data_IF_023261823041
#
_entry.id   IF_023261823041
#
_cell.length_a   1.000
_cell.length_b   1.000
_cell.length_c   1.000
_cell.angle_alpha   90.00
_cell.angle_beta   90.00
_cell.angle_gamma   90.00
#
_symmetry.space_group_name_H-M   'P 1'
#
loop_
_entity.id
_entity.type
_entity.pdbx_description
1 polymer ?
#
# COMPACT_ATOMS: atom_id res chain seq x y z
N UNK A 1 15.69 -25.81 -27.59
CA UNK A 1 15.72 -23.96 -27.56
C UNK A 1 16.39 -23.74 -26.16
N UNK A 2 17.17 -22.86 -26.18
CA UNK A 2 18.09 -22.66 -25.71
C UNK A 2 17.71 -21.73 -24.29
N UNK A 3 18.31 -22.19 -23.12
CA UNK A 3 17.93 -21.52 -22.30
C UNK A 3 17.47 -20.28 -21.83
N UNK A 4 18.34 -19.33 -22.92
CA UNK A 4 17.95 -18.59 -22.99
C UNK A 4 16.55 -17.83 -23.48
N UNK A 5 16.40 -18.75 -24.76
CA UNK A 5 15.40 -18.32 -24.91
C UNK A 5 14.07 -18.80 -24.39
N UNK A 6 13.94 -19.66 -23.40
CA UNK A 6 13.19 -19.94 -22.09
C UNK A 6 12.91 -18.79 -21.52
N UNK A 7 14.19 -18.19 -21.11
CA UNK A 7 14.05 -17.24 -20.27
C UNK A 7 13.59 -15.61 -20.90
N UNK A 8 13.78 -15.26 -22.17
CA UNK A 8 13.18 -14.29 -23.01
C UNK A 8 11.65 -14.66 -23.10
N UNK A 9 10.97 -15.51 -23.29
CA UNK A 9 9.78 -15.79 -23.54
C UNK A 9 8.72 -15.86 -22.38
N UNK A 10 9.37 -16.35 -20.99
CA UNK A 10 9.04 -16.32 -19.60
C UNK A 10 8.79 -14.57 -19.59
N UNK A 11 9.74 -13.63 -19.63
CA UNK A 11 9.79 -12.24 -19.42
C UNK A 11 9.05 -11.70 -20.47
N UNK A 12 8.60 -11.89 -21.63
CA UNK A 12 7.86 -11.79 -22.47
C UNK A 12 5.79 -11.82 -22.31
N UNK A 13 6.50 -13.05 -21.93
CA UNK A 13 4.45 -13.27 -21.57
C UNK A 13 4.45 -12.75 -19.95
N UNK A 14 5.59 -12.68 -19.21
CA UNK A 14 4.56 -11.76 -17.79
C UNK A 14 4.54 -10.40 -17.97
N UNK A 15 5.10 -9.60 -19.00
CA UNK A 15 4.87 -8.28 -19.73
C UNK A 15 3.27 -7.92 -20.48
N UNK A 16 3.52 -9.19 -21.34
CA UNK A 16 2.41 -9.44 -22.43
C UNK A 16 0.66 -9.54 -22.01
N UNK A 17 0.89 -10.41 -20.61
CA UNK A 17 -0.19 -10.69 -20.09
C UNK A 17 -1.04 -9.61 -19.55
N UNK A 18 -2.16 -9.24 -20.86
CA UNK A 18 -2.75 -8.06 -20.98
C UNK A 18 -3.73 -8.23 -19.18
N UNK A 19 -4.04 -7.25 -18.48
CA UNK A 19 -4.48 -7.00 -17.30
C UNK A 19 -5.78 -7.60 -17.53
N UNK A 20 -6.58 -8.47 -17.13
CA UNK A 20 -8.14 -8.96 -17.51
C UNK A 20 -8.67 -7.78 -17.10
N UNK A 21 -9.73 -6.59 -17.66
CA UNK A 21 -10.37 -5.56 -16.55
C UNK A 21 -11.30 -6.11 -15.91
N UNK A 22 -11.65 -7.06 -15.59
CA UNK A 22 -12.00 -7.83 -14.69
C UNK A 22 -11.07 -8.26 -13.19
N UNK A 23 -9.88 -8.62 -13.23
CA UNK A 23 -8.85 -8.44 -12.15
C UNK A 23 -8.51 -7.35 -11.48
N UNK A 24 -8.53 -6.69 -12.74
CA UNK A 24 -8.39 -5.13 -11.91
C UNK A 24 -9.03 -4.37 -11.05
N UNK A 25 -10.42 -4.29 -11.49
CA UNK A 25 -11.68 -3.96 -11.21
C UNK A 25 -11.86 -5.20 -9.47
N UNK A 26 -11.80 -6.09 -9.61
CA UNK A 26 -11.48 -6.95 -8.18
C UNK A 26 -10.74 -6.42 -7.16
N UNK A 27 -9.69 -6.32 -7.67
CA UNK A 27 -8.30 -5.12 -7.25
C UNK A 27 -8.10 -4.42 -6.34
N UNK A 28 -9.30 -3.00 -7.33
CA UNK A 28 -9.56 -2.23 -6.63
C UNK A 28 -10.33 -2.49 -5.48
N UNK A 29 -11.63 -2.76 -5.86
CA UNK A 29 -12.57 -3.30 -4.92
C UNK A 29 -12.17 -4.23 -3.27
N UNK A 30 -10.79 -4.87 -3.26
CA UNK A 30 -10.35 -5.60 -2.77
C UNK A 30 -9.69 -4.41 -1.64
N UNK A 31 -8.79 -3.61 -2.51
CA UNK A 31 -7.66 -2.19 -1.56
C UNK A 31 -8.65 -1.42 -1.09
N UNK A 32 -9.44 -1.47 -1.80
CA UNK A 32 -10.66 -0.14 -1.19
C UNK A 32 -11.22 -0.86 0.12
N UNK A 33 -11.53 -2.06 -0.11
CA UNK A 33 -12.42 -2.43 1.50
C UNK A 33 -11.26 -2.68 2.36
N UNK A 34 -10.01 -3.05 2.13
CA UNK A 34 -8.97 -3.31 3.35
C UNK A 34 -7.90 -1.66 3.68
N UNK A 35 -7.98 -1.05 3.24
CA UNK A 35 -7.54 0.91 3.00
C UNK A 35 -8.86 1.34 4.05
N UNK A 36 -10.30 1.19 3.44
CA UNK A 36 -11.22 1.36 4.06
C UNK A 36 -11.19 0.87 5.83
N UNK A 37 -10.85 -0.40 5.87
CA UNK A 37 -10.87 -1.11 7.30
C UNK A 37 -9.88 -0.51 8.20
N UNK A 38 -8.71 -0.25 7.50
CA UNK A 38 -7.15 0.38 7.96
C UNK A 38 -7.94 1.76 8.17
N UNK A 39 -8.32 2.85 7.57
CA UNK A 39 -9.03 3.95 7.78
C UNK A 39 -9.72 3.87 9.08
N UNK A 40 -10.54 2.86 9.53
CA UNK A 40 -11.46 2.77 10.74
C UNK A 40 -10.33 2.56 11.83
N UNK A 41 -9.47 1.55 11.81
CA UNK A 41 -8.69 1.15 13.08
C UNK A 41 -8.46 2.38 12.87
N UNK A 42 -7.44 3.12 12.34
CA UNK A 42 -6.70 4.71 12.66
C UNK A 42 -7.03 5.35 13.54
N UNK A 43 -8.54 6.01 12.96
CA UNK A 43 -9.62 6.73 13.41
C UNK A 43 -9.74 6.58 15.10
N UNK A 44 -10.52 4.88 15.47
CA UNK A 44 -10.45 4.36 16.74
C UNK A 44 -9.29 4.10 17.40
N UNK A 45 -8.61 3.66 16.91
CA UNK A 45 -7.20 3.41 18.09
C UNK A 45 -5.78 4.82 18.00
N UNK A 46 -5.48 5.37 16.91
CA UNK A 46 -4.64 6.47 16.88
C UNK A 46 -4.50 7.13 17.75
N UNK A 47 -3.55 7.60 18.12
CA UNK A 47 -3.10 8.24 19.23
C UNK A 47 -2.46 9.91 18.87
N UNK A 48 -2.52 9.78 17.19
CA UNK A 48 -2.04 11.18 16.35
C UNK A 48 -2.68 12.29 17.69
N UNK A 49 -2.02 13.59 17.09
CA UNK A 49 -2.23 14.88 18.19
C UNK A 49 -2.85 15.44 17.18
N UNK A 50 -2.88 15.20 15.76
CA UNK A 50 -3.58 15.67 14.49
C UNK A 50 -5.02 15.49 14.13
N UNK A 51 -5.52 15.54 13.30
CA UNK A 51 -7.25 15.42 12.99
C UNK A 51 -7.11 13.94 12.24
N UNK A 52 -7.20 12.89 13.26
CA UNK A 52 -7.32 11.51 12.42
C UNK A 52 -8.13 11.73 11.36
N UNK A 53 -10.00 12.15 11.33
CA UNK A 53 -10.27 12.14 10.49
C UNK A 53 -10.30 12.47 9.03
N UNK A 54 -9.75 13.60 8.97
CA UNK A 54 -8.79 14.55 7.83
C UNK A 54 -7.82 13.61 7.67
N UNK A 55 -7.11 13.19 8.20
CA UNK A 55 -5.44 12.48 7.92
C UNK A 55 -5.98 11.48 7.18
N UNK A 56 -6.87 10.33 7.57
CA UNK A 56 -7.27 9.05 7.07
C UNK A 56 -8.14 9.33 6.00
N UNK A 57 -8.57 10.44 5.50
CA UNK A 57 -8.80 10.70 4.55
C UNK A 57 -8.47 10.53 3.03
N UNK A 58 -6.71 10.44 3.48
CA UNK A 58 -5.57 10.43 2.11
C UNK A 58 -5.11 9.14 2.17
N UNK A 59 -5.80 7.86 2.87
CA UNK A 59 -5.52 6.32 3.10
C UNK A 59 -6.10 6.28 1.51
N UNK A 60 -7.31 6.07 1.08
CA UNK A 60 -7.44 5.90 0.11
C UNK A 60 -7.28 6.36 -1.50
N UNK A 61 -6.93 7.27 -1.71
CA UNK A 61 -6.65 7.68 -2.87
C UNK A 61 -5.10 7.29 -3.29
N UNK A 62 -4.24 7.62 -1.68
CA UNK A 62 -3.16 7.38 -1.32
C UNK A 62 -3.22 5.61 -2.45
N UNK A 63 -3.50 5.11 -1.64
CA UNK A 63 -3.73 3.28 -1.91
C UNK A 63 -3.85 3.10 -3.45
N UNK A 64 -5.13 3.46 -3.78
CA UNK A 64 -5.80 3.19 -5.63
C UNK A 64 -4.57 3.97 -5.86
N UNK A 65 -4.03 5.30 -5.79
CA UNK A 65 -2.85 5.83 -6.63
C UNK A 65 -1.47 5.04 -6.75
N UNK A 66 -1.35 4.16 -6.02
CA UNK A 66 0.34 3.26 -5.65
C UNK A 66 -0.39 1.89 -6.34
N UNK A 67 -1.88 1.60 -6.23
CA UNK A 67 -2.42 0.15 -7.16
C UNK A 67 -1.91 0.67 -8.82
N UNK A 68 -2.91 1.71 -9.29
CA UNK A 68 -2.41 2.32 -10.41
C UNK A 68 -1.29 2.20 -10.73
N UNK A 69 -0.15 3.10 -10.44
CA UNK A 69 0.90 3.14 -10.41
C UNK A 69 2.06 2.31 -11.00
N UNK A 70 1.68 0.88 -9.92
CA UNK A 70 2.15 -0.41 -9.89
C UNK A 70 1.37 -1.04 -11.15
N UNK A 71 0.33 -0.74 -11.39
CA UNK A 71 -0.23 -1.96 -12.47
C UNK A 71 0.04 -1.15 -14.19
N UNK A 72 0.58 -0.13 -14.37
CA UNK A 72 0.94 0.73 -15.63
C UNK A 72 2.16 0.29 -15.39
N UNK A 73 3.10 -0.29 -14.27
CA UNK A 73 4.71 -0.06 -14.72
C UNK A 73 4.74 -1.62 -14.87
N UNK A 74 4.02 -2.60 -14.07
CA UNK A 74 4.46 -4.03 -14.38
C UNK A 74 3.79 -4.27 -15.93
N UNK A 75 3.24 -3.43 -16.68
CA UNK A 75 2.68 -3.77 -18.17
C UNK A 75 3.90 -3.43 -18.89
N UNK A 76 4.99 -2.55 -18.52
CA UNK A 76 6.28 -1.81 -19.29
C UNK A 76 7.34 -2.09 -18.77
N UNK A 77 8.22 -2.42 -18.82
CA UNK A 77 9.78 -2.27 -18.23
C UNK A 77 10.43 -0.93 -18.93
N UNK A 78 9.37 -0.66 -20.09
CA UNK A 78 10.48 0.58 -19.88
C UNK A 78 9.65 1.69 -19.03
N UNK A 79 8.33 2.01 -19.17
CA UNK A 79 7.86 3.03 -17.78
C UNK A 79 8.14 2.92 -16.72
N UNK A 80 8.55 1.45 -16.53
CA UNK A 80 9.23 1.77 -15.19
C UNK A 80 10.15 2.15 -14.68
N UNK A 81 11.33 1.82 -15.27
CA UNK A 81 12.78 2.76 -15.34
C UNK A 81 12.36 4.01 -15.37
N UNK A 82 11.80 4.76 -16.19
CA UNK A 82 11.51 6.08 -16.54
C UNK A 82 10.46 6.53 -15.11
N UNK A 83 10.02 5.92 -14.35
CA UNK A 83 9.24 6.39 -12.93
C UNK A 83 9.58 6.25 -11.96
N UNK A 84 10.79 5.37 -11.74
CA UNK A 84 12.01 5.18 -10.70
C UNK A 84 12.44 6.25 -10.97
N UNK A 85 12.98 6.69 -12.29
CA UNK A 85 14.09 8.16 -12.43
C UNK A 85 13.12 9.54 -12.15
N UNK A 86 11.92 9.26 -11.74
CA UNK A 86 11.09 10.63 -11.65
C UNK A 86 10.87 11.01 -10.23
N UNK A 87 10.97 9.59 -9.55
CA UNK A 87 10.84 9.43 -8.19
C UNK A 87 11.75 9.67 -7.67
N UNK A 88 13.20 9.39 -8.18
CA UNK A 88 13.85 9.91 -7.80
C UNK A 88 14.21 11.35 -7.73
N UNK A 89 12.98 12.28 -8.18
CA UNK A 89 13.98 13.49 -7.98
C UNK A 89 12.30 14.06 -7.33
N UNK A 90 11.23 13.80 -7.48
CA UNK A 90 10.24 14.27 -6.21
C UNK A 90 11.00 14.33 -4.68
N UNK A 91 11.46 15.30 -4.19
CA UNK A 91 11.66 15.69 -2.83
C UNK A 91 10.24 15.76 -2.61
N UNK A 92 9.57 14.59 -1.40
CA UNK A 92 9.18 15.39 -0.11
C UNK A 92 9.45 16.32 0.80
N UNK A 93 9.03 17.54 0.52
CA UNK A 93 9.56 18.44 1.52
C UNK A 93 8.60 18.93 2.29
N UNK A 94 7.67 17.97 2.88
CA UNK A 94 7.01 18.03 3.89
C UNK A 94 7.30 17.41 5.44
N UNK A 95 7.51 17.80 5.95
CA UNK A 95 7.58 17.55 7.52
C UNK A 95 6.46 17.03 8.07
N UNK A 96 6.22 15.33 8.11
CA UNK A 96 5.06 14.72 8.70
C UNK A 96 5.71 14.62 10.12
N UNK A 97 4.35 15.27 11.04
CA UNK A 97 4.76 15.73 12.43
C UNK A 97 4.61 14.54 13.44
N UNK A 98 3.32 13.56 13.22
CA UNK A 98 3.40 12.45 14.14
C UNK A 98 3.96 11.21 13.02
N UNK A 99 4.87 10.11 13.85
CA UNK A 99 5.16 9.10 12.91
C UNK A 99 4.56 8.06 13.17
N UNK A 100 3.57 7.83 13.75
CA UNK A 100 2.12 6.86 13.74
C UNK A 100 1.42 7.49 12.58
N UNK A 101 1.64 8.46 12.07
CA UNK A 101 1.12 8.98 10.60
C UNK A 101 1.42 8.53 9.50
N UNK A 102 2.76 8.33 9.72
CA UNK A 102 3.65 7.44 8.18
C UNK A 102 3.74 6.63 8.35
N UNK A 103 3.47 5.47 9.88
CA UNK A 103 3.56 4.17 9.87
C UNK A 103 2.24 4.01 9.00
N UNK A 104 0.39 4.28 9.26
CA UNK A 104 -0.04 4.28 8.72
C UNK A 104 -0.51 4.55 7.15
N UNK A 105 0.60 5.55 6.68
CA UNK A 105 0.96 5.51 5.10
C UNK A 105 1.08 4.80 4.63
N UNK A 106 2.93 4.15 5.14
CA UNK A 106 3.25 3.42 4.26
C UNK A 106 2.15 1.97 4.42
N UNK A 107 1.63 1.34 5.36
CA UNK A 107 0.81 0.10 5.46
C UNK A 107 -0.44 0.18 4.14
N UNK A 108 -1.11 1.79 3.77
CA UNK A 108 -1.91 2.03 2.80
C UNK A 108 -1.46 1.99 1.51
N UNK A 109 0.10 2.36 1.51
CA UNK A 109 0.60 2.45 0.31
C UNK A 109 1.30 0.70 0.12
N UNK A 110 0.98 -0.10 0.91
CA UNK A 110 1.78 -1.61 0.89
C UNK A 110 0.42 -2.30 0.23
N UNK A 111 -0.59 -2.21 0.87
CA UNK A 111 -2.18 -2.52 0.51
C UNK A 111 -2.03 -2.38 -0.70
N UNK A 112 -1.67 -1.16 -2.01
CA UNK A 112 -2.02 -1.00 -2.95
C UNK A 112 -1.05 -1.34 -3.81
N UNK A 113 0.21 -1.37 -3.40
CA UNK A 113 1.18 -2.34 -3.88
C UNK A 113 0.93 -3.90 -4.00
N UNK A 114 0.47 -4.24 -3.54
CA UNK A 114 -0.23 -5.87 -3.46
C UNK A 114 -1.32 -6.05 -4.28
N UNK A 115 -2.14 -5.12 -3.90
CA UNK A 115 -3.39 -4.91 -5.03
C UNK A 115 -2.56 -4.73 -6.52
N UNK A 116 -2.06 -3.90 -7.04
CA UNK A 116 -1.54 -3.53 -8.24
C UNK A 116 -0.42 -5.00 -8.07
N UNK A 117 0.37 -5.42 -7.40
CA UNK A 117 0.95 -6.52 -8.15
C UNK A 117 -0.20 -8.18 -8.66
N UNK A 118 -1.47 -7.77 -8.13
CA UNK A 118 -2.59 -8.54 -9.04
C UNK A 118 -2.18 -9.78 -7.68
N UNK A 119 -1.83 -9.70 -6.29
CA UNK A 119 -1.69 -10.80 -4.92
C UNK A 119 -2.87 -10.56 -3.87
N UNK A 120 -4.16 -10.06 -4.47
CA UNK A 120 -4.79 -9.90 -3.31
C UNK A 120 -5.34 -10.90 -2.10
N UNK A 121 -4.84 -12.29 -1.90
CA UNK A 121 -4.83 -13.08 -0.90
C UNK A 121 -3.57 -12.68 0.03
N UNK A 122 -2.43 -12.22 -0.41
CA UNK A 122 -1.33 -11.94 0.26
C UNK A 122 -1.75 -10.68 0.88
N UNK A 123 -2.35 -9.83 0.54
CA UNK A 123 -2.77 -8.26 0.76
C UNK A 123 -3.61 -8.72 2.37
N UNK A 124 -4.64 -9.60 2.02
CA UNK A 124 -5.46 -10.14 2.84
C UNK A 124 -5.01 -10.33 4.08
N UNK A 125 -4.00 -11.78 3.76
CA UNK A 125 -3.37 -11.80 4.86
C UNK A 125 -2.04 -11.72 5.82
N UNK A 126 -1.51 -10.52 5.15
CA UNK A 126 -0.78 -9.42 5.28
C UNK A 126 -1.21 -8.42 6.24
N UNK A 127 -2.33 -8.10 5.92
CA UNK A 127 -2.96 -6.68 6.65
C UNK A 127 -3.61 -7.48 7.59
N UNK A 128 -4.27 -8.77 8.04
CA UNK A 128 -4.92 -9.24 8.56
C UNK A 128 -3.99 -9.62 10.10
N UNK A 129 -2.22 -9.70 9.94
CA UNK A 129 -1.64 -9.97 10.57
C UNK A 129 -0.99 -9.10 11.46
N UNK A 130 -0.70 -7.53 10.12
CA UNK A 130 0.04 -6.23 10.69
C UNK A 130 -1.39 -5.41 11.64
N UNK A 131 -2.97 -6.05 11.25
CA UNK A 131 -3.64 -5.51 12.26
C UNK A 131 -4.00 -6.26 13.43
N UNK A 132 -3.56 -7.67 13.73
CA UNK A 132 -3.44 -8.32 14.80
C UNK A 132 -2.43 -8.08 16.08
N UNK A 133 -1.21 -7.74 15.37
CA UNK A 133 -0.44 -7.13 15.51
C UNK A 133 0.03 -5.83 16.45
N UNK A 134 -0.66 -5.03 15.68
CA UNK A 134 -1.20 -3.30 16.26
C UNK A 134 -1.63 -3.65 17.25
N UNK A 135 -3.31 -3.97 16.90
CA UNK A 135 -3.93 -4.47 17.82
C UNK A 135 -3.31 -4.82 19.32
N UNK A 136 -2.32 -6.40 19.56
CA UNK A 136 -2.01 -6.54 20.03
C UNK A 136 -0.64 -5.69 20.98
N UNK A 137 -0.30 -5.05 20.16
CA UNK A 137 1.04 -3.76 20.27
C UNK A 137 0.02 -2.53 21.42
N UNK A 138 -1.11 -2.27 21.06
CA UNK A 138 -1.62 -1.27 22.18
C UNK A 138 -2.15 -2.03 23.22
N UNK A 139 -2.84 -3.18 22.86
CA UNK A 139 -3.60 -3.71 24.28
C UNK A 139 -2.01 -4.29 25.59
N UNK A 140 -1.31 -4.74 24.99
CA UNK A 140 0.47 -4.89 25.44
C UNK A 140 0.93 -3.25 26.23
N UNK A 141 0.92 -2.56 25.69
CA UNK A 141 1.46 -0.93 26.10
C UNK A 141 0.37 -0.45 26.87
N UNK A 142 -0.66 -1.27 27.24
CA UNK A 142 -1.81 -0.68 27.95
C UNK A 142 -1.56 0.28 29.09
N UNK A 143 -2.37 1.36 29.28
CA UNK A 143 -2.44 2.34 29.97
C UNK A 143 -1.21 2.68 30.74
N UNK A 144 0.21 2.95 30.23
CA UNK A 144 1.48 3.72 30.63
C UNK A 144 2.12 4.90 29.94
N UNK A 145 1.19 5.67 30.28
CA UNK A 145 1.31 7.58 29.93
C UNK A 145 0.52 8.61 30.51
N UNK A 146 0.60 7.93 31.80
CA UNK A 146 0.29 9.23 32.90
C UNK A 146 0.77 10.63 32.52
N UNK A 147 0.13 11.37 32.10
CA UNK A 147 0.14 12.99 31.79
C UNK A 147 1.75 13.36 32.82
N UNK A 148 2.97 13.62 32.69
CA UNK A 148 2.83 15.13 33.08
C UNK A 148 3.65 16.25 32.21
N UNK A 149 2.41 16.89 32.79
CA UNK A 149 2.91 18.68 32.71
C UNK A 149 3.19 19.11 31.25
#
# INVERSE_FOLDING_TARGET
>A
MDILQQIQERYIQEFSNNVPLGEFLANILVTAVLVALLRLFYIHFGNAISNRRKFAGNFLPLALGTLLIIMIVKSSIALSLGLVGALSIVRYRAAIKDPEELTYLFIAIGLGLAGGANQPVLAIVAFTVIMLLLYLSIVLTGKGRIQPE
#
